data_IF_898098260664
#
_entry.id   IF_898098260664
#
_cell.length_a   1.000
_cell.length_b   1.000
_cell.length_c   1.000
_cell.angle_alpha   90.00
_cell.angle_beta   90.00
_cell.angle_gamma   90.00
#
_symmetry.space_group_name_H-M   'P 1'
#
loop_
_entity.id
_entity.type
_entity.pdbx_description
1 polymer ?
#
# COMPACT_ATOMS: atom_id res chain seq x y z
N UNK A 1 5.90 -15.19 -24.84
CA UNK A 1 6.61 -14.42 -24.25
C UNK A 1 6.03 -14.42 -22.81
N UNK A 2 6.75 -14.89 -21.69
CA UNK A 2 5.98 -14.90 -20.47
C UNK A 2 7.03 -13.90 -19.49
N UNK A 3 7.67 -13.41 -19.73
CA UNK A 3 8.66 -11.97 -19.35
C UNK A 3 9.03 -10.71 -20.70
N UNK A 4 9.20 -9.91 -19.89
CA UNK A 4 10.18 -8.93 -20.85
C UNK A 4 11.26 -8.06 -19.95
N UNK A 5 12.46 -8.16 -19.78
CA UNK A 5 13.37 -7.56 -19.31
C UNK A 5 13.28 -6.02 -19.81
N UNK A 6 13.29 -4.85 -18.63
CA UNK A 6 13.26 -3.67 -18.95
C UNK A 6 14.42 -2.61 -17.88
N UNK A 7 15.16 -1.85 -18.63
CA UNK A 7 16.18 -0.71 -18.20
C UNK A 7 15.79 -0.06 -16.63
N UNK A 8 14.52 -0.14 -16.42
CA UNK A 8 14.07 0.93 -15.16
C UNK A 8 12.63 0.04 -15.16
N UNK A 9 12.43 -0.09 -14.10
CA UNK A 9 11.05 -0.38 -13.31
C UNK A 9 10.71 0.52 -12.15
N UNK A 10 9.56 0.32 -11.83
CA UNK A 10 8.52 1.39 -11.14
C UNK A 10 7.49 0.84 -9.78
N UNK A 11 7.42 1.65 -9.24
CA UNK A 11 6.95 1.21 -7.90
C UNK A 11 5.99 2.70 -7.64
N UNK A 12 4.99 2.36 -6.60
CA UNK A 12 4.09 3.68 -6.49
C UNK A 12 4.43 3.48 -4.31
N UNK A 13 5.10 4.31 -4.36
CA UNK A 13 5.03 4.65 -3.09
C UNK A 13 4.80 5.89 -2.02
N UNK A 14 4.12 5.79 -0.85
CA UNK A 14 3.65 6.79 -0.23
C UNK A 14 4.77 7.65 0.67
N UNK A 15 5.30 8.72 0.49
CA UNK A 15 6.42 9.48 1.32
C UNK A 15 5.65 11.15 1.21
N UNK A 16 5.51 11.24 2.80
CA UNK A 16 5.25 12.60 3.39
C UNK A 16 3.42 13.13 2.65
N UNK A 17 3.01 11.92 3.25
CA UNK A 17 1.51 12.17 2.78
C UNK A 17 1.00 12.14 1.16
N UNK A 18 2.18 12.12 -0.08
CA UNK A 18 2.23 11.98 -1.06
C UNK A 18 2.52 10.53 -1.82
N UNK A 19 1.38 10.13 -2.66
CA UNK A 19 1.81 8.82 -3.80
C UNK A 19 2.63 9.77 -4.79
N UNK A 20 4.15 8.99 -4.79
CA UNK A 20 4.96 9.21 -5.60
C UNK A 20 5.05 7.90 -6.53
N UNK A 21 5.63 8.15 -7.80
CA UNK A 21 6.73 6.96 -8.53
C UNK A 21 7.90 6.78 -8.71
N UNK A 22 8.35 6.30 -8.19
CA UNK A 22 9.59 5.52 -7.88
C UNK A 22 10.03 4.87 -9.34
N UNK A 23 11.45 5.35 -9.92
CA UNK A 23 11.80 4.60 -10.86
C UNK A 23 13.21 3.97 -10.55
N UNK A 24 13.53 2.76 -11.14
CA UNK A 24 14.48 1.86 -9.91
C UNK A 24 15.08 1.31 -11.56
N UNK A 25 16.57 1.67 -11.92
CA UNK A 25 17.31 0.95 -12.41
C UNK A 25 17.31 -0.47 -12.21
N UNK A 26 17.10 -1.44 -13.50
CA UNK A 26 17.56 -2.98 -13.37
C UNK A 26 18.89 -3.17 -13.33
N UNK A 27 19.01 -4.34 -12.79
CA UNK A 27 20.66 -4.81 -12.74
C UNK A 27 21.48 -4.17 -11.88
N UNK A 28 21.67 -3.38 -11.29
CA UNK A 28 22.12 -2.51 -10.27
C UNK A 28 21.62 -2.99 -8.74
N UNK A 29 21.96 -2.98 -7.37
CA UNK A 29 21.64 -3.67 -6.54
C UNK A 29 20.60 -4.38 -6.51
N UNK A 30 20.97 -5.98 -7.46
CA UNK A 30 20.16 -7.08 -7.46
C UNK A 30 18.55 -7.11 -7.82
N UNK A 31 18.20 -5.99 -8.46
CA UNK A 31 16.71 -5.90 -8.87
C UNK A 31 16.46 -6.10 -10.36
N UNK A 32 16.08 -7.62 -10.24
CA UNK A 32 15.48 -8.16 -11.38
C UNK A 32 14.76 -6.98 -12.58
N UNK A 33 15.41 -7.25 -13.78
CA UNK A 33 14.95 -6.95 -15.19
C UNK A 33 14.08 -7.64 -16.09
N UNK A 34 13.97 -8.85 -15.50
CA UNK A 34 12.43 -9.53 -16.23
C UNK A 34 11.09 -8.80 -15.25
N UNK A 35 10.40 -8.60 -16.21
CA UNK A 35 8.91 -8.41 -15.79
C UNK A 35 7.65 -9.32 -16.39
N UNK A 36 7.01 -10.01 -15.83
CA UNK A 36 5.73 -10.96 -16.00
C UNK A 36 5.12 -10.13 -17.02
N UNK A 37 4.59 -11.37 -18.28
CA UNK A 37 3.71 -10.88 -19.11
C UNK A 37 2.30 -11.41 -18.65
N UNK A 38 1.48 -11.03 -18.17
CA UNK A 38 -0.10 -11.34 -17.61
C UNK A 38 -0.91 -11.55 -18.91
N UNK A 39 -1.98 -12.37 -18.73
CA UNK A 39 -2.89 -12.49 -19.51
C UNK A 39 -3.96 -12.46 -18.93
N UNK A 40 -5.11 -11.02 -19.25
CA UNK A 40 -6.26 -10.69 -18.90
C UNK A 40 -7.62 -12.16 -19.42
N UNK A 41 -8.01 -12.38 -18.27
CA UNK A 41 -9.29 -13.29 -18.80
C UNK A 41 -10.30 -12.47 -19.16
N UNK A 42 -11.11 -13.34 -19.90
CA UNK A 42 -12.95 -12.39 -19.97
C UNK A 42 -13.72 -12.70 -19.00
N UNK A 43 -14.54 -12.05 -18.08
CA UNK A 43 -15.68 -12.80 -17.23
C UNK A 43 -17.01 -12.35 -18.06
N UNK A 44 -17.20 -13.27 -18.76
CA UNK A 44 -18.47 -13.19 -19.84
C UNK A 44 -19.98 -12.75 -18.61
N UNK A 45 -19.73 -12.63 -17.53
CA UNK A 45 -20.87 -12.34 -17.07
C UNK A 45 -21.47 -10.63 -16.44
N UNK A 46 -19.73 -10.21 -16.63
CA UNK A 46 -19.71 -8.97 -16.32
C UNK A 46 -19.15 -7.68 -17.71
N UNK A 47 -18.71 -8.81 -18.57
CA UNK A 47 -18.10 -8.12 -19.67
C UNK A 47 -16.80 -7.37 -19.23
N UNK A 48 -16.04 -7.30 -18.19
CA UNK A 48 -14.66 -7.09 -17.66
C UNK A 48 -13.71 -7.89 -17.99
N UNK A 49 -12.20 -7.44 -17.84
CA UNK A 49 -11.55 -8.60 -18.29
C UNK A 49 -10.49 -8.73 -16.79
N UNK A 50 -10.32 -9.45 -16.60
CA UNK A 50 -8.96 -10.01 -15.21
C UNK A 50 -8.44 -10.10 -15.42
N UNK A 51 -7.10 -9.38 -14.20
CA UNK A 51 -5.84 -10.38 -13.97
C UNK A 51 -5.80 -10.61 -12.72
N UNK A 52 -5.27 -11.65 -12.12
CA UNK A 52 -5.07 -12.34 -11.00
C UNK A 52 -3.34 -12.08 -11.11
N UNK A 53 -3.38 -11.81 -9.54
CA UNK A 53 -1.65 -11.46 -9.29
C UNK A 53 -1.60 -12.36 -8.05
N UNK A 54 -0.78 -13.45 -7.95
CA UNK A 54 -0.42 -14.08 -6.64
C UNK A 54 0.10 -13.16 -5.67
N UNK A 55 -0.37 -13.98 -4.33
CA UNK A 55 -0.33 -13.71 -3.28
C UNK A 55 1.19 -13.25 -2.90
N UNK A 56 1.91 -12.13 -2.14
CA UNK A 56 3.10 -11.93 -1.89
C UNK A 56 3.28 -11.47 -0.69
N UNK A 57 4.58 -11.39 0.07
CA UNK A 57 4.73 -11.22 1.51
C UNK A 57 3.62 -10.26 1.88
N UNK A 58 2.60 -10.04 2.93
CA UNK A 58 2.13 -8.99 3.03
C UNK A 58 0.71 -8.63 2.39
N UNK A 59 0.79 -8.94 1.29
CA UNK A 59 -0.63 -8.51 0.55
C UNK A 59 -1.25 -10.47 -0.10
N UNK A 60 -2.95 -10.65 -0.15
CA UNK A 60 -3.17 -11.60 -0.25
C UNK A 60 -3.18 -11.50 -2.25
N UNK A 61 -3.86 -12.58 -2.78
CA UNK A 61 -4.27 -12.62 -3.97
C UNK A 61 -4.65 -11.46 -4.44
N UNK A 62 -4.42 -10.76 -5.68
CA UNK A 62 -5.64 -9.54 -6.14
C UNK A 62 -5.98 -9.79 -7.35
N UNK A 63 -7.24 -9.39 -7.67
CA UNK A 63 -8.07 -8.96 -8.86
C UNK A 63 -7.74 -7.57 -9.46
N UNK A 64 -6.83 -7.60 -10.63
CA UNK A 64 -7.37 -6.35 -11.33
C UNK A 64 -7.88 -6.14 -12.40
N UNK A 65 -9.19 -5.01 -12.63
CA UNK A 65 -10.45 -5.47 -13.24
C UNK A 65 -9.79 -4.24 -14.93
N UNK A 66 -9.99 -5.07 -15.71
CA UNK A 66 -9.73 -4.06 -16.93
C UNK A 66 -11.11 -3.73 -17.80
N UNK A 67 -11.40 -2.99 -17.80
CA UNK A 67 -12.70 -2.49 -18.59
C UNK A 67 -12.17 -2.47 -20.05
N UNK A 68 -12.47 -3.20 -21.16
CA UNK A 68 -12.34 -3.30 -22.12
C UNK A 68 -13.28 -2.52 -23.15
N UNK A 69 -14.05 -1.51 -22.83
CA UNK A 69 -14.28 -0.29 -23.46
C UNK A 69 -13.87 0.66 -22.87
N UNK A 70 -13.30 1.33 -23.93
CA UNK A 70 -12.59 3.08 -23.51
C UNK A 70 -13.25 3.76 -23.50
N UNK A 71 -13.55 4.43 -22.04
CA UNK A 71 -13.71 5.59 -21.42
C UNK A 71 -12.75 6.57 -21.81
N UNK A 72 -13.03 7.70 -21.79
CA UNK A 72 -12.18 9.10 -21.98
C UNK A 72 -12.10 8.93 -20.49
N UNK A 73 -11.35 10.30 -20.11
CA UNK A 73 -10.96 10.75 -18.37
C UNK A 73 -12.22 11.65 -18.26
N UNK A 74 -13.34 11.40 -18.88
CA UNK A 74 -14.57 11.70 -18.30
C UNK A 74 -15.28 10.73 -18.73
N UNK A 75 -16.38 10.67 -17.83
CA UNK A 75 -17.30 9.73 -17.61
C UNK A 75 -18.86 9.80 -19.13
N UNK A 76 -19.22 9.28 -19.93
CA UNK A 76 -19.76 9.14 -21.46
C UNK A 76 -21.08 9.52 -20.34
N UNK A 77 -22.01 10.56 -21.30
CA UNK A 77 -23.41 10.93 -21.12
C UNK A 77 -24.37 9.19 -20.73
N UNK A 78 -25.08 9.67 -20.31
CA UNK A 78 -26.34 8.47 -19.94
C UNK A 78 -27.34 8.80 -20.48
N UNK A 79 -27.27 8.77 -22.00
CA UNK A 79 -28.44 9.29 -22.73
C UNK A 79 -28.64 8.22 -24.04
N UNK A 80 -29.77 8.42 -24.71
CA UNK A 80 -29.92 7.15 -25.60
C UNK A 80 -29.67 6.99 -26.96
N UNK A 81 -28.32 8.18 -27.05
CA UNK A 81 -27.28 7.88 -28.02
C UNK A 81 -25.94 6.76 -27.93
N UNK A 82 -26.01 6.10 -27.08
CA UNK A 82 -25.26 5.10 -26.56
C UNK A 82 -25.83 3.65 -26.07
N UNK A 83 -25.13 2.76 -26.70
CA UNK A 83 -24.93 1.02 -26.40
C UNK A 83 -24.99 0.90 -24.82
N UNK A 84 -25.23 0.52 -24.03
CA UNK A 84 -24.62 -0.03 -22.43
C UNK A 84 -23.01 -0.23 -22.86
N UNK A 85 -22.50 0.28 -22.41
CA UNK A 85 -21.29 -0.21 -21.74
C UNK A 85 -20.45 -0.24 -20.32
N UNK A 86 -19.69 -0.82 -19.66
CA UNK A 86 -18.95 -0.63 -18.49
C UNK A 86 -18.18 0.56 -18.52
N UNK A 87 -18.78 1.57 -17.22
CA UNK A 87 -17.83 3.12 -16.82
C UNK A 87 -17.47 2.53 -16.03
N UNK A 88 -16.09 3.06 -16.05
CA UNK A 88 -14.80 3.08 -14.76
C UNK A 88 -15.33 4.09 -14.09
N UNK A 89 -14.95 4.13 -12.50
CA UNK A 89 -15.29 5.43 -11.97
C UNK A 89 -14.06 6.49 -12.24
N UNK A 90 -14.31 7.77 -12.18
CA UNK A 90 -13.86 8.69 -12.60
C UNK A 90 -12.94 9.24 -11.54
N UNK A 91 -11.49 9.00 -11.49
CA UNK A 91 -10.85 9.83 -10.20
C UNK A 91 -11.20 11.34 -9.99
N UNK A 92 -11.28 11.64 -8.96
CA UNK A 92 -12.12 12.60 -8.16
C UNK A 92 -11.29 13.41 -6.38
N UNK A 93 -11.56 14.80 -6.58
CA UNK A 93 -11.22 15.36 -5.30
C UNK A 93 -9.40 15.94 -5.61
N UNK A 94 -8.54 15.03 -5.58
CA UNK A 94 -7.40 15.87 -5.73
C UNK A 94 -6.68 15.99 -7.46
N UNK A 95 -5.69 16.92 -7.54
CA UNK A 95 -5.15 16.77 -8.92
C UNK A 95 -4.40 16.21 -8.83
N UNK A 96 -4.06 15.10 -9.89
CA UNK A 96 -2.95 14.49 -10.18
C UNK A 96 -2.11 15.31 -11.31
N UNK A 97 -0.96 15.60 -10.65
CA UNK A 97 -0.07 16.16 -11.46
C UNK A 97 1.37 15.57 -11.51
N UNK A 98 2.33 15.50 -12.34
CA UNK A 98 3.36 15.03 -12.79
C UNK A 98 4.76 16.17 -11.88
N UNK A 99 5.16 15.29 -11.23
CA UNK A 99 7.01 16.13 -10.47
C UNK A 99 7.11 17.05 -11.11
N UNK A 100 7.47 17.99 -10.99
CA UNK A 100 8.89 19.05 -11.12
C UNK A 100 10.32 18.66 -11.66
N UNK A 101 10.62 17.61 -10.77
CA UNK A 101 11.87 17.33 -11.11
C UNK A 101 11.70 15.71 -10.80
N UNK A 102 12.66 15.10 -11.29
CA UNK A 102 13.11 13.44 -10.60
C UNK A 102 14.44 13.82 -10.11
N UNK A 103 14.31 12.95 -8.98
CA UNK A 103 15.19 12.93 -7.40
C UNK A 103 15.79 11.94 -7.59
N UNK A 104 17.16 11.79 -7.41
CA UNK A 104 17.86 10.40 -7.36
C UNK A 104 17.64 10.31 -5.83
N UNK A 105 17.68 9.02 -5.58
CA UNK A 105 17.16 8.11 -3.83
C UNK A 105 18.18 6.97 -3.90
N UNK A 106 18.79 7.10 -3.11
CA UNK A 106 19.77 5.59 -2.70
C UNK A 106 18.79 4.98 -1.50
N UNK A 107 18.80 3.62 -1.90
CA UNK A 107 17.87 3.01 -1.36
C UNK A 107 18.94 1.32 -0.81
N UNK A 108 18.64 0.81 0.50
CA UNK A 108 18.99 -0.46 0.53
C UNK A 108 18.74 -1.85 -0.32
N UNK A 109 19.33 -2.79 -1.18
CA UNK A 109 19.16 -3.67 -2.71
C UNK A 109 17.94 -4.38 -1.60
N UNK A 110 17.63 -4.91 -0.72
CA UNK A 110 16.91 -5.64 -0.64
C UNK A 110 15.44 -5.18 -0.54
N UNK A 111 15.24 -3.70 0.13
CA UNK A 111 13.58 -3.17 -0.37
C UNK A 111 13.43 -2.92 -1.91
N UNK A 112 14.56 -3.25 -3.03
CA UNK A 112 13.93 -2.83 -4.22
C UNK A 112 13.82 -4.07 -5.34
N UNK A 113 14.47 -5.49 -4.31
CA UNK A 113 13.82 -7.09 -5.06
C UNK A 113 13.06 -7.20 -5.40
N UNK A 114 11.64 -6.83 -5.01
CA UNK A 114 10.16 -7.09 -4.86
C UNK A 114 9.00 -6.27 -4.96
N UNK A 115 9.55 -5.99 -6.26
CA UNK A 115 8.83 -4.71 -7.38
C UNK A 115 7.04 -5.80 -7.71
N UNK A 116 6.12 -5.02 -7.73
CA UNK A 116 4.46 -5.26 -7.61
C UNK A 116 4.11 -4.75 -9.21
N UNK A 117 5.24 -5.30 -10.36
CA UNK A 117 4.53 -4.93 -11.36
C UNK A 117 4.40 -6.16 -12.42
N UNK A 118 3.94 -5.59 -13.99
CA UNK A 118 3.60 -6.68 -15.01
C UNK A 118 3.38 -5.96 -16.23
N UNK A 119 3.37 -6.50 -17.05
CA UNK A 119 2.88 -6.07 -18.34
C UNK A 119 1.51 -6.97 -18.86
N UNK A 120 0.78 -6.49 -19.32
CA UNK A 120 -0.08 -7.13 -20.31
C UNK A 120 -0.57 -6.28 -21.53
N UNK A 121 -1.59 -6.75 -22.58
CA UNK A 121 -1.80 -6.51 -23.89
C UNK A 121 -3.10 -5.96 -23.86
N UNK A 122 -3.20 -5.04 -24.35
CA UNK A 122 -4.58 -4.21 -24.69
C UNK A 122 -5.10 -4.11 -25.63
N UNK A 123 -6.03 -3.79 -26.72
CA UNK A 123 -6.15 -3.41 -27.92
C UNK A 123 -5.51 -1.68 -27.88
N UNK A 124 -5.03 -1.64 -29.43
CA UNK A 124 -4.24 -0.30 -29.78
C UNK A 124 -5.80 0.31 -29.90
N UNK A 125 -5.21 1.94 -29.89
CA UNK A 125 -6.83 2.85 -30.30
C UNK A 125 -7.09 2.74 -31.45
N UNK A 126 -6.95 2.33 -32.36
CA UNK A 126 -7.73 1.45 -33.71
C UNK A 126 -8.57 0.02 -33.69
N UNK A 127 -7.92 -0.45 -32.65
CA UNK A 127 -9.04 -1.94 -32.36
C UNK A 127 -8.64 -2.84 -33.33
N UNK A 128 -7.09 -2.64 -34.37
CA UNK A 128 -6.80 -3.39 -34.99
C UNK A 128 -5.74 -4.12 -34.63
N UNK A 129 -4.61 -3.66 -33.81
CA UNK A 129 -3.50 -4.25 -32.99
C UNK A 129 -3.26 -4.51 -31.45
N UNK A 130 -2.64 -4.91 -31.03
CA UNK A 130 -2.23 -4.44 -29.59
C UNK A 130 -0.99 -3.68 -29.48
N UNK A 131 -1.30 -3.13 -27.98
CA UNK A 131 -0.15 -2.04 -27.32
C UNK A 131 0.12 -2.83 -26.06
N UNK A 132 1.55 -2.95 -25.71
CA UNK A 132 1.81 -3.41 -24.30
C UNK A 132 1.63 -2.53 -22.84
N UNK A 133 0.64 -2.90 -22.22
CA UNK A 133 0.77 -1.62 -21.33
C UNK A 133 1.34 -2.21 -20.04
N UNK A 134 2.47 -1.20 -19.59
CA UNK A 134 3.65 -1.90 -18.04
C UNK A 134 2.49 -1.10 -16.81
N UNK A 135 2.32 -1.77 -15.53
CA UNK A 135 1.69 -2.07 -15.10
C UNK A 135 2.56 -1.90 -13.76
N UNK A 136 2.44 -0.72 -12.58
CA UNK A 136 3.61 -0.64 -11.22
C UNK A 136 2.31 -0.55 -10.48
N UNK A 137 2.59 -1.21 -9.11
CA UNK A 137 1.46 -1.04 -7.75
C UNK A 137 2.87 -0.62 -6.92
N UNK A 138 1.84 -0.33 -5.99
CA UNK A 138 1.86 0.07 -4.21
C UNK A 138 2.84 -0.58 -3.90
N UNK A 139 3.75 -0.29 -2.71
CA UNK A 139 4.13 -1.56 -1.94
C UNK A 139 3.51 -2.20 -1.17
N UNK A 140 2.72 -3.30 -0.46
CA UNK A 140 1.64 -3.50 0.06
C UNK A 140 2.32 -3.20 1.47
N UNK A 141 3.37 -2.86 2.32
CA UNK A 141 3.00 -2.28 3.65
C UNK A 141 2.88 -1.05 3.14
N UNK A 142 2.73 0.17 2.22
CA UNK A 142 2.59 1.00 1.87
C UNK A 142 1.06 0.98 1.54
N UNK A 143 0.33 0.58 2.57
CA UNK A 143 -1.33 0.32 2.69
C UNK A 143 -2.46 0.90 3.70
N UNK A 144 -3.48 1.39 3.06
CA UNK A 144 -4.45 2.23 4.31
C UNK A 144 -3.75 3.11 5.32
N UNK A 145 -3.07 2.93 6.32
CA UNK A 145 -2.48 3.78 7.07
C UNK A 145 -1.01 3.89 7.64
N UNK A 146 -0.65 2.40 6.85
CA UNK A 146 0.92 2.31 6.88
C UNK A 146 1.22 2.64 5.62
N UNK A 147 2.83 2.63 6.22
CA UNK A 147 3.75 3.06 5.20
C UNK A 147 4.81 2.01 5.59
N UNK A 148 5.54 1.33 4.57
CA UNK A 148 7.34 0.62 4.90
C UNK A 148 7.56 1.29 5.59
N UNK A 149 7.85 2.37 5.82
CA UNK A 149 9.35 3.46 5.90
C UNK A 149 8.93 3.53 7.42
N UNK A 150 7.49 3.96 7.62
CA UNK A 150 7.27 4.09 9.35
C UNK A 150 7.02 2.66 9.69
N UNK A 151 6.75 1.58 9.48
CA UNK A 151 6.62 0.66 10.06
C UNK A 151 8.18 0.15 10.15
N UNK A 152 9.40 0.35 8.87
CA UNK A 152 10.48 -0.05 9.89
C UNK A 152 11.65 0.62 10.62
N UNK A 153 10.60 1.94 10.77
CA UNK A 153 11.34 3.55 11.76
C UNK A 153 10.70 2.87 12.88
N UNK A 154 9.35 2.16 13.15
CA UNK A 154 8.94 1.47 14.60
C UNK A 154 9.39 0.21 14.50
N UNK A 155 9.60 -0.94 14.01
CA UNK A 155 9.72 -1.99 14.30
C UNK A 155 10.69 -2.37 15.26
N UNK A 156 11.60 -1.70 15.99
CA UNK A 156 11.82 -1.78 17.55
C UNK A 156 11.37 -1.97 18.46
N UNK A 157 9.77 -1.61 18.52
CA UNK A 157 8.54 -1.76 19.11
C UNK A 157 8.08 -3.42 18.87
N UNK A 158 8.12 -4.10 17.96
CA UNK A 158 7.82 -5.38 16.99
C UNK A 158 7.44 -6.32 18.42
N UNK A 159 8.86 -6.21 19.27
CA UNK A 159 8.36 -7.36 20.02
C UNK A 159 7.51 -7.21 21.27
N UNK A 160 6.96 -5.72 21.51
CA UNK A 160 5.74 -5.70 22.26
C UNK A 160 4.22 -6.13 21.97
N UNK A 161 4.31 -6.55 20.54
CA UNK A 161 3.42 -7.26 19.52
C UNK A 161 3.48 -8.96 19.44
N UNK A 162 4.23 -9.50 20.13
CA UNK A 162 4.59 -10.54 19.97
C UNK A 162 5.92 -10.73 18.88
N UNK A 163 6.55 -10.31 18.48
CA UNK A 163 6.94 -10.62 17.35
C UNK A 163 8.55 -10.67 17.81
N UNK A 164 9.42 -11.58 18.00
CA UNK A 164 10.59 -11.72 18.39
C UNK A 164 11.72 -11.65 17.54
N UNK A 165 11.05 -12.14 16.33
CA UNK A 165 12.47 -11.49 15.09
C UNK A 165 12.99 -10.18 15.21
N UNK A 166 14.15 -9.85 15.11
CA UNK A 166 15.17 -8.63 15.39
C UNK A 166 15.88 -8.16 13.88
N UNK A 167 15.43 -9.37 12.53
CA UNK A 167 15.62 -9.06 11.45
C UNK A 167 14.44 -8.35 10.72
N UNK A 168 15.23 -6.98 10.20
CA UNK A 168 13.60 -5.96 9.43
C UNK A 168 13.93 -6.40 7.81
N UNK A 169 12.85 -7.06 7.81
CA UNK A 169 12.55 -8.11 6.29
C UNK A 169 11.16 -7.64 5.52
N UNK A 170 10.51 -7.72 4.55
CA UNK A 170 9.29 -7.57 3.99
C UNK A 170 8.53 -8.75 5.12
N UNK A 171 9.04 -10.20 5.67
CA UNK A 171 8.12 -10.90 6.09
C UNK A 171 7.80 -10.18 7.80
N UNK A 172 8.84 -10.05 8.38
CA UNK A 172 8.43 -9.83 9.61
C UNK A 172 7.85 -7.87 9.73
N UNK A 173 8.11 -6.77 8.79
CA UNK A 173 7.34 -6.04 8.65
C UNK A 173 5.73 -6.02 8.29
N UNK A 174 5.60 -7.05 7.76
CA UNK A 174 3.78 -7.76 7.70
C UNK A 174 3.53 -8.01 8.71
N UNK A 175 4.39 -9.26 9.25
CA UNK A 175 3.70 -9.63 10.79
C UNK A 175 3.44 -8.57 11.27
N UNK A 176 4.28 -7.37 11.94
CA UNK A 176 4.30 -5.95 12.60
C UNK A 176 2.99 -4.99 12.27
N UNK A 177 3.01 -4.64 10.83
CA UNK A 177 1.84 -4.59 10.51
C UNK A 177 0.13 -5.46 10.71
N UNK A 178 0.24 -6.57 10.24
CA UNK A 178 -0.65 -7.24 10.85
C UNK A 178 -1.25 -7.39 11.76
N UNK A 179 0.43 -7.36 13.13
CA UNK A 179 -0.40 -7.29 14.50
C UNK A 179 -0.77 -6.04 15.08
N UNK A 180 -0.28 -5.16 14.63
CA UNK A 180 -1.01 -3.49 14.80
C UNK A 180 -2.40 -3.29 14.40
N UNK A 181 -2.61 -3.83 13.35
CA UNK A 181 -4.26 -3.79 12.58
C UNK A 181 -4.89 -4.96 13.41
N UNK A 182 -4.23 -6.17 14.22
CA UNK A 182 -4.81 -6.97 14.74
C UNK A 182 -5.72 -6.50 16.48
N UNK A 183 -4.28 -5.64 16.88
CA UNK A 183 -4.52 -4.65 17.98
C UNK A 183 -6.26 -3.77 18.00
N UNK A 184 -5.93 -2.99 16.62
CA UNK A 184 -6.94 -1.88 16.36
C UNK A 184 -8.19 -2.74 16.11
N UNK A 185 -8.55 -3.93 15.60
CA UNK A 185 -9.66 -4.51 15.30
C UNK A 185 -10.38 -5.55 16.85
N UNK A 186 -9.03 -5.74 18.08
CA UNK A 186 -9.84 -6.23 18.82
C UNK A 186 -10.66 -5.48 19.61
N UNK A 187 -11.66 -5.84 20.23
CA UNK A 187 -12.99 -5.71 20.58
C UNK A 187 -12.71 -5.09 21.78
N UNK A 188 -11.64 -5.38 22.44
CA UNK A 188 -11.17 -4.85 23.35
C UNK A 188 -10.03 -3.58 24.00
N UNK A 189 -9.69 -3.40 22.99
CA UNK A 189 -9.08 -2.17 22.51
C UNK A 189 -9.78 -0.79 21.95
N UNK A 190 -9.83 0.10 22.94
CA UNK A 190 -10.48 0.87 22.72
C UNK A 190 -9.75 2.69 22.87
N UNK A 191 -10.52 3.26 22.23
CA UNK A 191 -9.99 5.06 21.68
C UNK A 191 -9.97 5.69 22.97
N UNK A 192 -8.56 5.62 23.65
CA UNK A 192 -8.39 6.25 24.99
C UNK A 192 -7.26 7.24 24.67
N UNK A 193 -7.50 8.91 24.68
CA UNK A 193 -6.80 9.75 25.12
C UNK A 193 -5.51 10.22 23.80
N UNK A 194 -5.04 10.67 24.05
CA UNK A 194 -4.00 11.51 23.10
C UNK A 194 -2.32 11.40 23.00
N UNK A 195 -1.47 11.57 22.33
CA UNK A 195 -0.60 11.45 22.42
C UNK A 195 -0.01 12.94 21.98
N UNK A 196 1.25 13.19 23.25
CA UNK A 196 1.37 14.11 23.24
C UNK A 196 2.40 15.55 22.41
N UNK A 197 2.99 14.27 21.83
CA UNK A 197 3.77 15.03 20.90
C UNK A 197 3.50 14.50 19.56
N UNK A 198 2.47 14.43 18.67
CA UNK A 198 1.63 14.42 18.13
C UNK A 198 0.24 14.61 17.88
N UNK A 199 0.26 16.32 17.42
CA UNK A 199 -0.80 17.33 17.51
C UNK A 199 -2.43 16.60 17.20
N UNK A 200 -3.43 16.30 18.05
CA UNK A 200 -4.74 15.92 17.49
C UNK A 200 -4.89 14.42 16.92
N UNK A 201 -3.29 13.80 17.59
CA UNK A 201 -3.26 12.34 17.75
C UNK A 201 -4.68 11.38 18.49
N UNK A 202 -4.61 10.19 17.91
CA UNK A 202 -5.55 9.24 18.80
C UNK A 202 -4.34 8.24 19.60
N UNK A 203 -5.18 7.53 20.66
CA UNK A 203 -4.43 6.48 21.11
C UNK A 203 -5.61 5.65 21.35
N UNK A 204 -5.32 4.45 20.85
CA UNK A 204 -6.28 3.13 21.02
C UNK A 204 -5.13 1.85 21.95
N UNK A 205 -6.46 1.69 23.10
CA UNK A 205 -5.80 0.94 23.71
C UNK A 205 -5.88 -0.47 24.45
N UNK A 206 -5.59 -1.62 24.61
CA UNK A 206 -6.16 -2.50 25.07
C UNK A 206 -5.57 -3.30 26.44
N UNK A 207 -6.52 -3.74 26.74
CA UNK A 207 -6.50 -3.70 28.53
C UNK A 207 -5.89 -5.40 28.90
N UNK A 208 -6.02 -5.77 27.77
CA UNK A 208 -5.10 -7.53 27.67
C UNK A 208 -3.72 -7.37 27.80
N UNK A 209 -3.29 -6.84 26.81
CA UNK A 209 -1.71 -7.05 26.74
C UNK A 209 -1.03 -5.22 27.38
N UNK A 210 -2.00 -4.70 27.42
CA UNK A 210 -1.51 -3.41 28.15
C UNK A 210 -0.42 -2.32 26.58
N UNK A 211 -0.66 -2.82 25.39
CA UNK A 211 -0.40 -2.02 24.25
C UNK A 211 -1.11 -0.98 24.00
N UNK A 212 -0.35 0.43 23.27
CA UNK A 212 -0.87 1.11 22.92
C UNK A 212 -0.90 1.71 21.46
N UNK A 213 -1.33 1.95 20.66
CA UNK A 213 -1.39 2.21 19.19
C UNK A 213 -1.98 3.64 19.00
N UNK A 214 -0.57 4.79 18.46
CA UNK A 214 -1.19 5.78 18.00
C UNK A 214 -1.57 6.04 16.70
N UNK A 215 -2.17 6.71 16.57
CA UNK A 215 -2.99 7.37 14.75
C UNK A 215 -2.83 8.60 15.14
N UNK A 216 -2.48 9.60 13.78
CA UNK A 216 -2.49 11.00 13.98
C UNK A 216 -3.76 11.40 13.62
N UNK A 217 -3.61 12.75 13.45
CA UNK A 217 -5.19 13.48 13.13
C UNK A 217 -5.92 12.75 11.46
N UNK A 218 -5.01 12.45 10.94
CA UNK A 218 -5.81 12.01 9.57
C UNK A 218 -5.75 10.51 9.20
N UNK A 219 -5.19 9.68 10.87
CA UNK A 219 -5.01 8.31 10.67
C UNK A 219 -4.34 7.59 10.56
N UNK A 220 -3.48 7.76 10.46
CA UNK A 220 -2.08 7.36 9.71
C UNK A 220 -1.48 6.81 10.78
N UNK A 221 -0.59 5.47 11.00
CA UNK A 221 0.06 5.31 11.96
C UNK A 221 1.21 5.79 12.42
N UNK A 222 1.30 6.21 13.98
CA UNK A 222 2.70 6.89 14.16
C UNK A 222 3.47 6.18 14.73
N UNK A 223 2.79 5.57 15.96
CA UNK A 223 4.18 4.34 16.55
C UNK A 223 2.86 3.32 17.85
N UNK A 224 3.31 2.48 17.84
CA UNK A 224 2.78 1.42 19.18
C UNK A 224 3.73 0.75 20.28
N UNK A 225 3.16 0.59 21.75
CA UNK A 225 4.60 0.23 22.31
C UNK A 225 3.46 -0.60 23.77
N UNK A 226 3.84 -1.47 24.22
CA UNK A 226 3.24 -1.76 25.59
C UNK A 226 3.53 -0.79 26.56
N UNK A 227 2.54 -0.52 27.33
CA UNK A 227 2.48 -0.18 29.01
C UNK A 227 3.19 -0.52 29.67
N UNK A 228 3.95 -0.70 30.57
CA UNK A 228 4.46 -1.64 31.56
C UNK A 228 3.84 -0.83 33.01
N UNK A 229 2.48 -1.73 33.32
CA UNK A 229 2.00 -1.64 34.76
C UNK A 229 2.93 -0.72 35.81
N UNK A 230 1.99 0.06 36.66
CA UNK A 230 3.35 0.36 37.63
C UNK A 230 3.86 1.77 37.28
N UNK A 231 4.31 1.60 36.12
CA UNK A 231 5.48 2.79 35.61
C UNK A 231 4.92 3.90 35.21
N UNK A 232 5.85 5.46 35.67
CA UNK A 232 4.79 6.51 35.97
C UNK A 232 4.24 6.89 34.52
N UNK A 233 4.69 6.63 33.34
CA UNK A 233 3.87 6.70 31.99
C UNK A 233 2.42 6.03 31.81
N UNK A 234 2.71 4.61 32.19
CA UNK A 234 1.50 4.01 32.52
C UNK A 234 -0.02 4.76 33.39
N UNK A 235 0.71 4.69 34.51
CA UNK A 235 -0.18 5.80 35.79
C UNK A 235 -0.56 7.19 35.41
N UNK A 236 0.39 7.89 34.26
CA UNK A 236 0.13 9.19 33.92
C UNK A 236 -0.86 8.92 32.84
N UNK A 237 -0.45 7.79 31.76
CA UNK A 237 -1.55 7.54 30.95
C UNK A 237 -3.14 7.28 31.58
N UNK A 238 -3.26 6.34 32.26
CA UNK A 238 -4.34 5.88 32.86
C UNK A 238 -5.16 6.50 33.93
N UNK A 239 -4.51 7.50 34.18
CA UNK A 239 -5.29 9.00 34.56
C UNK A 239 -5.49 10.45 34.53
N UNK A 240 -4.51 10.47 32.91
CA UNK A 240 -4.99 11.56 32.44
C UNK A 240 -5.30 11.49 30.90
N UNK A 241 -4.98 9.99 30.34
CA UNK A 241 -5.43 9.69 28.94
C UNK A 241 -4.29 10.85 28.11
N UNK A 242 -3.19 11.28 28.67
CA UNK A 242 -2.06 11.52 27.66
C UNK A 242 -0.74 10.73 27.76
N UNK A 243 0.00 10.53 26.43
CA UNK A 243 0.77 9.23 26.48
C UNK A 243 1.97 10.39 26.32
#
# INVERSE_FOLDING_TARGET
MHSVDLPVRGSLVMENGQQQVRLVKTSIGGVPASVPVLKAVRDEKTGLDRITLPSVGGAPSRTILINPAPVGPTAPPHTGNSSPAPVTPVHTGTTVKQADSIVTTSFPADDLKELQDFIYWQPDATGSGVEPIYVMQSDPLDSGRFTRKQLDKKFKHASDFGIADTKKNRVTLTQYRDAVEAHLKDRDTVEKGTYRREKGSKVFFNTKTNNVVVLDKDGEFVSGWNLIPGSPQYNGYINTGVL
#
